data_IF_905813626393
#
_entry.id   IF_905813626393
#
_cell.length_a   1.000
_cell.length_b   1.000
_cell.length_c   1.000
_cell.angle_alpha   90.00
_cell.angle_beta   90.00
_cell.angle_gamma   90.00
#
_symmetry.space_group_name_H-M   'P 1'
#
loop_
_entity.id
_entity.type
_entity.pdbx_description
1 polymer ?
#
# COMPACT_ATOMS: atom_id res chain seq x y z
N UNK A 1 21.61 15.96 -7.17
CA UNK A 1 20.57 15.33 -7.19
C UNK A 1 19.82 15.52 -5.80
N UNK A 2 18.38 15.68 -6.01
CA UNK A 2 17.82 15.88 -4.83
C UNK A 2 17.05 14.72 -5.73
N UNK A 3 17.22 13.57 -4.31
CA UNK A 3 16.07 12.48 -4.83
C UNK A 3 14.34 12.93 -4.76
N UNK A 4 13.87 12.86 -6.14
CA UNK A 4 12.48 12.89 -5.72
C UNK A 4 11.97 12.66 -4.77
N UNK A 5 11.56 13.47 -3.63
CA UNK A 5 10.84 13.15 -2.67
C UNK A 5 9.68 13.34 -3.26
N UNK A 6 9.23 12.30 -3.50
CA UNK A 6 7.70 11.90 -4.07
C UNK A 6 6.37 12.93 -2.68
N UNK A 7 6.34 13.70 -3.43
CA UNK A 7 5.41 14.38 -2.74
C UNK A 7 4.10 13.88 -2.44
N UNK A 8 3.80 14.43 -1.39
CA UNK A 8 2.23 13.66 -0.50
C UNK A 8 1.07 14.11 -1.39
N UNK A 9 -0.11 13.24 -1.83
CA UNK A 9 -1.15 13.78 -2.61
C UNK A 9 -1.70 14.80 -1.65
N UNK A 10 -2.45 15.54 -2.03
CA UNK A 10 -3.22 16.99 -1.60
C UNK A 10 -4.21 15.99 -0.67
N UNK A 11 -4.74 15.14 -1.04
CA UNK A 11 -6.20 14.01 -0.80
C UNK A 11 -5.33 13.02 -0.10
N UNK A 12 -4.21 12.93 0.57
CA UNK A 12 -3.75 11.58 1.55
C UNK A 12 -4.65 11.56 2.37
N UNK A 13 -5.12 12.26 2.76
CA UNK A 13 -6.30 12.15 4.00
C UNK A 13 -7.66 11.18 3.41
N UNK A 14 -8.22 11.84 2.73
CA UNK A 14 -9.58 11.04 1.96
C UNK A 14 -9.20 9.94 1.47
N UNK A 15 -7.93 9.72 1.44
CA UNK A 15 -7.60 8.05 0.13
C UNK A 15 -7.80 7.08 1.35
N UNK A 16 -6.67 7.26 2.87
CA UNK A 16 -6.75 6.85 3.70
C UNK A 16 -8.20 6.15 4.63
N UNK A 17 -8.70 7.20 4.58
CA UNK A 17 -10.15 7.38 5.11
C UNK A 17 -11.14 6.50 3.88
N UNK A 18 -11.06 6.43 2.92
CA UNK A 18 -12.11 5.36 2.26
C UNK A 18 -11.30 4.56 1.81
N UNK A 19 -9.96 4.42 2.08
CA UNK A 19 -9.08 2.75 2.13
C UNK A 19 -9.59 1.68 3.34
N UNK A 20 -9.90 2.54 4.16
CA UNK A 20 -9.73 1.69 5.62
C UNK A 20 -11.27 1.51 5.58
N UNK A 21 -12.49 2.22 5.23
CA UNK A 21 -13.61 2.09 5.34
C UNK A 21 -14.45 1.31 4.27
N UNK A 22 -13.59 0.74 2.95
CA UNK A 22 -13.84 -0.14 1.90
C UNK A 22 -13.03 -1.29 2.64
N UNK A 23 -12.45 -1.21 3.46
CA UNK A 23 -11.72 -2.64 4.36
C UNK A 23 -12.47 -2.96 5.37
N UNK A 24 -13.51 -1.54 5.52
CA UNK A 24 -14.33 -2.35 7.13
C UNK A 24 -13.93 -1.89 8.56
N UNK A 25 -12.81 -1.18 8.43
CA UNK A 25 -11.96 -1.44 9.84
C UNK A 25 -12.89 0.34 10.37
N UNK A 26 -12.68 -0.05 11.97
CA UNK A 26 -12.57 1.22 12.68
C UNK A 26 -10.92 1.75 12.70
N UNK A 27 -10.98 3.02 13.28
CA UNK A 27 -9.56 3.89 12.92
C UNK A 27 -8.86 2.85 13.85
N UNK A 28 -9.30 2.33 15.37
CA UNK A 28 -8.71 1.69 16.42
C UNK A 28 -7.95 0.24 15.76
N UNK A 29 -8.63 -0.07 14.78
CA UNK A 29 -8.66 -1.39 14.35
C UNK A 29 -7.04 -1.27 13.82
N UNK A 30 -7.47 0.13 11.96
CA UNK A 30 -6.28 -0.28 11.21
C UNK A 30 -5.08 0.64 12.72
N UNK A 31 -4.91 1.30 13.12
CA UNK A 31 -4.30 1.71 14.22
C UNK A 31 -3.39 0.24 14.97
N UNK A 32 -4.30 -0.75 15.35
CA UNK A 32 -3.32 -1.77 16.07
C UNK A 32 -2.82 -2.67 14.68
N UNK A 33 -3.72 -2.59 13.71
CA UNK A 33 -2.58 -3.40 12.66
C UNK A 33 -1.53 -2.92 11.85
N UNK A 34 -1.33 -1.44 12.31
CA UNK A 34 -0.09 -0.59 11.94
C UNK A 34 0.74 0.03 13.31
N UNK A 35 0.13 -1.61 14.15
CA UNK A 35 0.65 -0.69 15.95
C UNK A 35 1.45 0.61 16.32
N UNK A 36 0.42 1.46 15.58
CA UNK A 36 0.13 3.14 15.53
C UNK A 36 -0.75 3.05 16.76
N UNK A 37 -0.43 4.43 17.14
CA UNK A 37 -1.85 5.02 18.05
C UNK A 37 -3.29 5.46 17.37
N UNK A 38 -4.47 4.70 17.50
CA UNK A 38 -5.73 5.00 17.29
C UNK A 38 -5.74 6.87 17.00
N UNK A 39 -5.04 7.66 17.53
CA UNK A 39 -5.19 9.29 17.77
C UNK A 39 -4.32 9.79 16.60
N UNK A 40 -3.08 9.31 16.21
CA UNK A 40 -2.35 9.79 14.73
C UNK A 40 -3.54 9.21 13.69
N UNK A 41 -4.14 7.80 13.09
CA UNK A 41 -4.31 7.52 12.29
C UNK A 41 -5.96 8.36 12.14
N UNK A 42 -6.74 8.88 13.32
CA UNK A 42 -7.62 10.12 13.22
C UNK A 42 -7.18 11.21 12.77
N UNK A 43 -6.16 11.90 13.39
CA UNK A 43 -5.45 13.16 12.44
C UNK A 43 -4.57 12.94 11.22
N UNK A 44 -4.55 12.02 10.70
CA UNK A 44 -4.00 11.34 9.27
C UNK A 44 -5.69 11.87 8.17
N UNK A 45 -6.57 11.10 8.57
CA UNK A 45 -7.60 11.25 8.16
C UNK A 45 -8.28 12.30 8.55
N UNK A 46 -7.99 13.53 8.82
CA UNK A 46 -8.44 14.75 8.84
C UNK A 46 -7.83 15.78 8.54
N UNK A 47 -6.31 15.06 7.76
CA UNK A 47 -5.84 16.55 7.62
C UNK A 47 -4.68 17.36 8.35
N UNK A 48 -4.68 16.82 9.39
CA UNK A 48 -4.26 17.51 10.74
C UNK A 48 -2.47 17.52 11.20
N UNK A 49 -2.17 16.36 10.21
CA UNK A 49 -0.79 15.98 10.48
C UNK A 49 -0.72 15.15 9.30
N UNK A 50 0.24 15.03 8.98
CA UNK A 50 1.17 14.49 7.79
C UNK A 50 2.23 13.04 8.21
N UNK A 51 1.71 11.79 7.86
CA UNK A 51 2.37 10.80 8.46
C UNK A 51 4.18 10.95 8.42
N UNK A 52 4.74 10.32 8.70
CA UNK A 52 6.13 10.26 8.58
C UNK A 52 6.14 9.20 7.56
N UNK A 53 7.09 8.87 6.61
CA UNK A 53 7.79 8.45 5.52
C UNK A 53 7.31 6.89 6.00
N UNK A 54 7.52 5.74 7.07
CA UNK A 54 7.23 4.76 7.73
C UNK A 54 5.86 4.83 7.97
N UNK A 55 5.39 5.57 8.48
CA UNK A 55 3.62 5.06 8.38
C UNK A 55 2.92 5.75 7.41
N UNK A 56 3.32 6.03 6.31
CA UNK A 56 2.57 5.94 4.63
C UNK A 56 3.14 5.26 4.47
N UNK A 57 4.54 4.52 4.42
CA UNK A 57 5.24 3.06 3.95
C UNK A 57 3.55 1.87 4.39
N UNK A 58 3.61 1.93 5.79
CA UNK A 58 2.73 1.09 6.08
C UNK A 58 1.13 1.35 5.67
N UNK A 59 0.48 2.24 5.96
CA UNK A 59 -0.85 2.80 5.20
C UNK A 59 -0.49 2.00 4.28
N UNK A 60 0.19 2.50 3.08
CA UNK A 60 0.06 1.94 1.57
C UNK A 60 -0.24 0.42 0.77
N UNK A 61 0.81 0.20 1.82
CA UNK A 61 1.22 -1.30 2.19
C UNK A 61 -0.11 -2.19 2.66
N UNK A 62 -0.66 -1.90 3.53
CA UNK A 62 -1.96 -1.91 4.70
C UNK A 62 -3.11 -2.12 3.56
N UNK A 63 -3.65 -0.64 3.23
CA UNK A 63 -4.62 -0.40 2.22
C UNK A 63 -4.45 -0.64 0.57
N UNK A 64 -3.38 -1.05 0.21
CA UNK A 64 -2.96 -1.19 -0.97
C UNK A 64 -3.70 0.35 -1.77
N UNK A 65 -3.27 1.03 -1.65
CA UNK A 65 -3.19 2.53 -2.67
C UNK A 65 -1.92 3.32 -2.48
N UNK A 66 -1.78 4.18 -3.29
CA UNK A 66 -0.53 5.02 -3.48
C UNK A 66 -0.83 6.28 -2.63
N UNK A 67 -0.13 7.26 -2.24
CA UNK A 67 -0.39 7.92 -1.20
C UNK A 67 0.24 9.27 -1.81
N UNK A 68 1.32 9.15 -3.04
CA UNK A 68 1.87 10.17 -3.69
C UNK A 68 1.21 10.72 -4.88
N UNK A 69 1.52 12.09 -4.88
CA UNK A 69 0.75 13.24 -5.82
C UNK A 69 0.92 12.82 -7.34
N UNK A 70 1.97 11.72 -7.47
CA UNK A 70 2.48 11.71 -9.25
C UNK A 70 1.87 10.11 -9.47
N UNK A 71 0.87 9.80 -8.08
CA UNK A 71 0.25 7.96 -8.32
C UNK A 71 -1.42 8.59 -8.40
N UNK A 72 -1.92 9.91 -8.83
CA UNK A 72 -3.33 10.06 -9.32
C UNK A 72 -3.88 9.56 -10.43
N UNK A 73 -3.24 8.57 -10.99
CA UNK A 73 -3.82 7.90 -12.03
C UNK A 73 -4.32 6.31 -11.67
N UNK A 74 -5.25 6.04 -11.86
CA UNK A 74 -6.11 5.09 -11.18
C UNK A 74 -5.52 3.90 -11.49
N UNK A 75 -6.19 2.78 -10.86
CA UNK A 75 -6.30 1.33 -11.13
C UNK A 75 -4.37 0.35 -11.52
N UNK A 76 -3.57 0.54 -10.58
CA UNK A 76 -3.10 -0.84 -10.80
C UNK A 76 -2.41 -1.35 -9.39
N UNK A 77 -3.14 -2.30 -8.83
CA UNK A 77 -2.56 -3.19 -7.61
C UNK A 77 -1.71 -4.18 -8.70
N UNK A 78 -0.20 -3.96 -9.67
CA UNK A 78 0.39 -4.32 -9.63
C UNK A 78 0.96 -4.96 -8.70
N UNK A 79 0.80 -6.11 -7.99
CA UNK A 79 1.00 -7.17 -7.50
C UNK A 79 2.25 -7.87 -8.30
N UNK A 80 3.52 -6.94 -8.80
CA UNK A 80 4.92 -7.80 -9.41
C UNK A 80 5.38 -8.61 -8.02
N UNK A 81 5.13 -9.39 -7.52
CA UNK A 81 5.45 -10.66 -6.93
C UNK A 81 5.64 -11.35 -7.53
N UNK A 82 6.71 -11.57 -8.88
CA UNK A 82 7.11 -11.85 -9.84
C UNK A 82 8.66 -12.08 -9.77
N UNK A 83 9.25 -12.58 -8.59
CA UNK A 83 10.62 -13.11 -8.45
C UNK A 83 10.48 -14.43 -8.39
N UNK A 84 9.97 -15.28 -9.35
CA UNK A 84 10.29 -16.62 -9.84
C UNK A 84 10.78 -16.65 -10.70
N UNK A 85 11.95 -16.25 -11.66
CA UNK A 85 12.16 -16.86 -12.68
C UNK A 85 12.50 -17.83 -12.40
N UNK A 86 11.62 -18.89 -12.54
CA UNK A 86 12.13 -20.70 -12.20
C UNK A 86 12.50 -20.65 -13.72
N UNK A 87 13.47 -21.43 -13.48
CA UNK A 87 15.02 -22.15 -14.65
C UNK A 87 13.94 -23.40 -14.76
N UNK A 88 13.02 -23.17 -15.85
CA UNK A 88 13.04 -24.59 -16.50
C UNK A 88 14.30 -25.62 -16.58
N UNK A 89 13.90 -26.41 -15.82
CA UNK A 89 15.44 -27.40 -16.02
C UNK A 89 14.19 -28.33 -16.94
N UNK A 90 15.31 -28.85 -17.41
CA UNK A 90 14.86 -29.93 -18.69
C UNK A 90 14.70 -31.24 -18.30
N UNK A 91 14.48 -31.24 -17.11
CA UNK A 91 13.86 -32.46 -16.48
C UNK A 91 12.42 -32.80 -16.07
N UNK A 92 11.54 -31.45 -16.49
CA UNK A 92 9.98 -31.51 -16.15
C UNK A 92 9.02 -31.30 -17.54
N UNK A 93 9.83 -32.44 -18.88
CA UNK A 93 8.98 -32.80 -19.82
C UNK A 93 8.93 -34.96 -19.78
N UNK A 94 8.32 -35.19 -19.16
CA UNK A 94 7.81 -36.58 -19.32
C UNK A 94 6.38 -36.40 -19.08
N UNK A 95 5.73 -36.79 -20.24
CA UNK A 95 4.46 -37.25 -20.26
C UNK A 95 4.10 -38.17 -21.33
N UNK A 96 4.27 -39.11 -21.39
CA UNK A 96 3.91 -40.41 -21.87
C UNK A 96 2.11 -41.14 -21.28
N UNK A 97 1.23 -40.70 -21.83
CA UNK A 97 0.18 -41.68 -21.84
C UNK A 97 -0.20 -42.11 -22.83
N UNK A 98 -0.81 -43.46 -22.69
CA UNK A 98 -0.87 -44.48 -24.08
C UNK A 98 0.42 -44.73 -25.29
#
# INVERSE_FOLDING_TARGET
MFDDMDELATDYDDRVRNARESKGLSQSELANELNEKASLIRKIERGDTLPSDRVQSELESFLEINLNAEGASGEDSEWSGGSSTGSYTLGDVVKRKD
#
